data_IF_001257998680
#
_entry.id   IF_001257998680
#
_cell.length_a   1.000
_cell.length_b   1.000
_cell.length_c   1.000
_cell.angle_alpha   90.00
_cell.angle_beta   90.00
_cell.angle_gamma   90.00
#
_symmetry.space_group_name_H-M   'P 1'
#
loop_
_entity.id
_entity.type
_entity.pdbx_description
1 polymer ?
#
# COMPACT_ATOMS: atom_id res chain seq x y z
N UNK A 1 -2.33 12.55 5.65
CA UNK A 1 -1.52 11.38 5.42
C UNK A 1 -1.93 10.47 3.82
N UNK A 2 -3.14 11.08 3.55
CA UNK A 2 -3.48 10.56 1.98
C UNK A 2 -2.42 11.44 1.08
N UNK A 3 -1.92 12.26 1.72
CA UNK A 3 -1.26 12.92 0.48
C UNK A 3 0.31 12.89 0.43
N UNK A 4 1.20 12.11 0.92
CA UNK A 4 2.58 11.91 0.53
C UNK A 4 2.12 10.52 -0.24
N UNK A 5 1.41 9.84 0.05
CA UNK A 5 1.12 8.72 -1.16
C UNK A 5 0.63 8.92 -2.36
N UNK A 6 -0.33 9.58 -2.17
CA UNK A 6 -1.07 10.10 -3.21
C UNK A 6 -0.18 10.87 -4.55
N UNK A 7 0.96 11.42 -3.93
CA UNK A 7 1.48 12.57 -4.84
C UNK A 7 3.00 11.77 -5.61
N UNK A 8 3.20 10.31 -5.10
CA UNK A 8 4.21 9.50 -5.47
C UNK A 8 4.14 8.53 -6.49
N UNK A 9 2.36 8.59 -6.22
CA UNK A 9 1.73 7.33 -7.28
C UNK A 9 0.96 8.18 -8.17
N UNK A 10 0.83 9.98 -8.10
CA UNK A 10 0.61 10.53 -9.35
C UNK A 10 1.70 10.76 -10.45
N UNK A 11 3.09 10.93 -9.96
CA UNK A 11 3.92 10.70 -10.84
C UNK A 11 4.72 9.89 -11.64
N UNK A 12 4.27 8.58 -11.55
CA UNK A 12 4.73 7.63 -12.42
C UNK A 12 4.14 7.77 -13.80
N UNK A 13 5.09 8.06 -14.86
CA UNK A 13 5.32 8.70 -15.87
C UNK A 13 4.16 7.28 -16.94
N UNK A 14 4.44 6.18 -16.74
CA UNK A 14 3.64 5.68 -17.20
C UNK A 14 1.96 4.81 -16.42
N UNK A 15 1.59 5.52 -15.86
CA UNK A 15 -0.04 5.36 -15.91
C UNK A 15 -0.77 5.82 -16.98
N UNK A 16 -1.15 4.84 -17.32
CA UNK A 16 -2.41 4.37 -18.08
C UNK A 16 -3.42 5.77 -17.35
N UNK A 17 -3.83 7.10 -17.45
CA UNK A 17 -4.65 7.60 -16.86
C UNK A 17 -6.08 7.68 -17.43
N UNK A 18 -6.12 6.52 -18.57
CA UNK A 18 -7.99 6.66 -19.42
C UNK A 18 -8.55 5.10 -18.71
N UNK A 19 -7.95 4.77 -17.39
CA UNK A 19 -8.58 3.66 -17.25
C UNK A 19 -10.08 4.03 -16.92
N UNK A 20 -11.40 3.59 -16.76
CA UNK A 20 -12.74 3.48 -16.76
C UNK A 20 -12.87 3.28 -15.34
N UNK A 21 -13.76 4.68 -14.33
CA UNK A 21 -13.92 4.24 -13.33
C UNK A 21 -14.62 2.96 -12.84
N UNK A 22 -15.53 2.40 -13.99
CA UNK A 22 -16.24 1.12 -13.69
C UNK A 22 -15.91 0.44 -14.38
N UNK A 23 -14.28 0.11 -14.20
CA UNK A 23 -13.58 -1.34 -15.06
C UNK A 23 -12.62 -1.50 -13.40
N UNK A 24 -12.40 -2.49 -13.34
CA UNK A 24 -11.56 -2.92 -12.93
C UNK A 24 -10.04 -2.32 -12.89
N UNK A 25 -8.67 -2.05 -12.17
CA UNK A 25 -7.94 -1.85 -12.22
C UNK A 25 -7.04 -3.02 -12.90
N UNK A 26 -6.20 -2.69 -14.24
CA UNK A 26 -5.45 -3.80 -14.85
C UNK A 26 -4.09 -4.00 -14.15
N UNK A 27 -3.72 -5.05 -13.98
CA UNK A 27 -2.89 -5.65 -13.64
C UNK A 27 -2.10 -6.67 -13.97
N UNK A 28 -0.69 -6.51 -14.42
CA UNK A 28 -0.04 -7.07 -16.05
C UNK A 28 1.44 -7.54 -15.30
N UNK A 29 1.55 -7.76 -13.40
CA UNK A 29 2.31 -8.34 -13.11
C UNK A 29 3.55 -7.11 -12.71
N UNK A 30 3.64 -6.16 -13.10
CA UNK A 30 4.53 -4.15 -12.56
C UNK A 30 3.42 -3.86 -11.46
N UNK A 31 4.14 -3.04 -10.66
CA UNK A 31 4.17 -2.11 -9.65
C UNK A 31 2.59 -2.87 -9.02
N UNK A 32 3.18 -3.82 -8.28
CA UNK A 32 1.70 -4.83 -7.62
C UNK A 32 1.20 -4.03 -6.29
N UNK A 33 2.13 -3.16 -5.80
CA UNK A 33 2.15 -2.07 -4.06
C UNK A 33 0.74 -1.10 -4.73
N UNK A 34 1.02 -0.69 -6.18
CA UNK A 34 0.08 0.31 -6.79
C UNK A 34 -1.23 -0.15 -7.06
N UNK A 35 -1.49 -1.53 -7.78
CA UNK A 35 -2.43 -2.29 -8.37
C UNK A 35 -3.03 -2.86 -7.22
N UNK A 36 -2.30 -2.99 -6.12
CA UNK A 36 -3.11 -3.78 -4.64
C UNK A 36 -4.49 -2.42 -4.25
N UNK A 37 -3.51 -1.56 -4.20
CA UNK A 37 -4.41 -0.26 -3.31
C UNK A 37 -5.79 0.13 -3.97
N UNK A 38 -5.24 0.05 -5.39
CA UNK A 38 -6.63 0.51 -6.63
C UNK A 38 -7.45 -0.50 -6.92
N UNK A 39 -6.99 -1.85 -6.58
CA UNK A 39 -7.97 -2.91 -6.49
C UNK A 39 -9.07 -2.98 -5.42
N UNK A 40 -7.96 -2.93 -3.97
CA UNK A 40 -9.00 -2.93 -2.58
C UNK A 40 -10.58 -1.37 -2.73
N UNK A 41 -9.69 -0.52 -3.26
CA UNK A 41 -10.78 0.62 -3.40
C UNK A 41 -11.77 0.31 -4.54
N UNK A 42 -11.13 -0.04 -5.67
CA UNK A 42 -12.24 -0.49 -6.92
C UNK A 42 -13.64 -1.16 -6.27
N UNK A 43 -13.38 -2.19 -5.49
CA UNK A 43 -13.81 -3.67 -4.62
C UNK A 43 -15.04 -3.26 -3.55
N UNK A 44 -13.95 -2.29 -3.01
CA UNK A 44 -14.74 -1.66 -1.64
C UNK A 44 -16.12 -0.31 -2.43
N UNK A 45 -15.47 0.24 -3.54
CA UNK A 45 -16.44 0.93 -4.27
C UNK A 45 -17.34 0.19 -5.14
N UNK A 46 -17.43 -1.36 -5.10
CA UNK A 46 -18.89 -1.55 -5.62
C UNK A 46 -19.77 -1.91 -4.41
N UNK A 47 -19.22 -2.88 -3.68
CA UNK A 47 -19.93 -2.66 -2.31
C UNK A 47 -18.77 -2.87 -1.12
N UNK A 48 -18.75 -2.73 0.08
CA UNK A 48 -17.72 -3.04 1.30
C UNK A 48 -17.86 -4.69 1.17
N UNK A 49 -19.09 -5.36 1.41
CA UNK A 49 -19.20 -6.52 1.64
C UNK A 49 -18.48 -7.35 0.25
N UNK A 50 -18.10 -6.73 -0.79
CA UNK A 50 -17.54 -7.19 -1.69
C UNK A 50 -15.94 -7.72 -0.87
N UNK A 51 -15.48 -6.50 -0.62
CA UNK A 51 -14.07 -6.32 -0.41
C UNK A 51 -13.85 -7.29 0.80
N UNK A 52 -15.14 -7.18 1.50
CA UNK A 52 -15.07 -7.95 3.20
C UNK A 52 -15.09 -9.55 2.61
N UNK A 53 -15.51 -10.27 1.36
CA UNK A 53 -15.14 -11.76 0.80
C UNK A 53 -13.93 -12.11 0.75
N UNK A 54 -13.29 -11.02 0.07
CA UNK A 54 -11.47 -10.94 -0.16
C UNK A 54 -10.50 -10.95 1.29
N UNK A 55 -11.17 -10.02 2.31
CA UNK A 55 -10.61 -10.33 3.46
C UNK A 55 -11.02 -10.99 4.31
N UNK A 56 -12.59 -11.38 4.68
CA UNK A 56 -12.06 -13.01 5.62
C UNK A 56 -12.60 -13.93 4.94
N UNK A 57 -12.90 -13.95 3.58
CA UNK A 57 -13.04 -15.32 2.56
C UNK A 57 -14.79 -15.67 3.03
N UNK A 58 -14.77 -16.59 1.96
CA UNK A 58 -16.16 -17.12 2.06
C UNK A 58 -16.14 -19.07 1.75
N UNK A 59 -16.88 -19.53 3.19
CA UNK A 59 -17.19 -20.91 2.97
C UNK A 59 -18.14 -21.19 2.07
N UNK A 60 -17.98 -22.28 0.95
CA UNK A 60 -19.06 -23.05 0.48
C UNK A 60 -19.46 -24.24 1.46
N UNK A 61 -20.93 -23.75 1.19
CA UNK A 61 -21.86 -24.48 2.24
C UNK A 61 -21.78 -26.06 1.64
N UNK A 62 -22.25 -27.03 1.82
CA UNK A 62 -22.08 -28.84 0.98
C UNK A 62 -23.62 -29.04 0.53
N UNK A 63 -24.53 -28.08 1.84
CA UNK A 63 -25.92 -28.14 1.27
C UNK A 63 -26.29 -27.97 -0.35
N UNK A 64 -27.25 -28.10 -1.06
CA UNK A 64 -27.58 -27.92 -2.01
C UNK A 64 -27.79 -26.69 -2.23
N UNK A 65 -27.79 -25.96 -3.35
CA UNK A 65 -27.68 -24.67 -3.60
C UNK A 65 -29.22 -24.21 -3.23
N UNK A 66 -30.08 -24.78 -3.81
CA UNK A 66 -31.16 -24.98 -3.86
C UNK A 66 -32.11 -24.63 -2.47
N UNK A 67 -31.49 -24.70 -1.60
CA UNK A 67 -31.32 -24.54 -0.02
C UNK A 67 -30.59 -23.52 0.69
N UNK A 68 -30.13 -22.69 -0.14
CA UNK A 68 -29.58 -22.00 0.76
C UNK A 68 -30.74 -20.66 1.20
N UNK A 69 -30.63 -20.33 1.77
CA UNK A 69 -31.48 -18.85 2.38
C UNK A 69 -30.54 -17.52 1.78
N UNK A 70 -31.64 -16.52 2.18
CA UNK A 70 -31.38 -15.01 1.12
C UNK A 70 -29.88 -14.81 1.64
N UNK A 71 -29.66 -15.02 3.04
CA UNK A 71 -28.22 -14.49 3.17
C UNK A 71 -27.29 -14.97 3.00
N UNK A 72 -27.30 -16.44 3.19
CA UNK A 72 -26.30 -17.29 2.33
C UNK A 72 -26.05 -17.29 0.80
N UNK A 73 -27.15 -17.07 0.04
CA UNK A 73 -27.06 -16.15 -1.42
C UNK A 73 -26.22 -14.88 -1.36
N UNK A 74 -26.41 -14.20 -0.86
CA UNK A 74 -26.09 -12.85 -0.70
C UNK A 74 -24.34 -12.74 -0.71
N UNK A 75 -23.77 -13.86 0.86
CA UNK A 75 -22.49 -13.98 0.58
C UNK A 75 -21.97 -14.80 -0.58
N UNK A 76 -22.54 -15.88 -1.04
CA UNK A 76 -21.82 -16.45 -2.00
C UNK A 76 -21.61 -15.41 -3.55
N UNK A 77 -22.86 -14.52 -3.55
CA UNK A 77 -22.60 -13.44 -4.62
C UNK A 77 -21.84 -12.49 -4.51
N UNK A 78 -21.17 -11.79 -3.40
CA UNK A 78 -20.37 -11.19 -3.15
C UNK A 78 -18.98 -11.79 -3.29
N UNK A 79 -18.91 -12.89 -2.99
CA UNK A 79 -18.07 -14.04 -3.63
C UNK A 79 -17.40 -13.71 -5.13
N UNK A 80 -18.70 -14.17 -5.34
CA UNK A 80 -18.66 -14.16 -6.84
C UNK A 80 -18.09 -12.84 -7.73
N UNK A 81 -19.01 -11.80 -7.45
CA UNK A 81 -18.47 -10.40 -7.65
C UNK A 81 -17.11 -10.10 -7.70
N UNK A 82 -16.24 -10.35 -5.96
CA UNK A 82 -15.32 -10.19 -5.66
C UNK A 82 -14.32 -10.83 -6.76
N UNK A 83 -14.68 -12.20 -7.01
CA UNK A 83 -13.17 -13.41 -8.01
C UNK A 83 -13.62 -12.63 -9.48
N UNK A 84 -14.78 -12.36 -9.83
CA UNK A 84 -15.05 -11.47 -11.33
C UNK A 84 -14.15 -10.40 -11.04
N UNK A 85 -14.50 -9.57 -10.88
CA UNK A 85 -13.72 -8.03 -10.50
C UNK A 85 -11.69 -8.43 -10.48
N UNK A 86 -11.43 -9.85 -9.59
CA UNK A 86 -10.36 -9.81 -9.87
C UNK A 86 -9.70 -10.42 -10.69
N UNK A 87 -10.35 -11.41 -11.85
CA UNK A 87 -10.01 -12.16 -12.75
C UNK A 87 -10.37 -11.17 -13.87
N UNK A 88 -11.15 -9.70 -14.04
CA UNK A 88 -11.16 -8.89 -14.96
C UNK A 88 -10.09 -7.75 -14.96
N UNK A 89 -9.21 -7.77 -13.74
CA UNK A 89 -8.11 -7.16 -13.41
C UNK A 89 -7.51 -7.00 -13.76
N UNK A 90 -6.95 -8.61 -14.10
CA UNK A 90 -5.68 -8.99 -14.11
C UNK A 90 -5.02 -9.41 -16.16
N UNK A 91 -4.15 -9.47 -15.96
CA UNK A 91 -3.50 -10.23 -17.74
C UNK A 91 -3.46 -11.75 -17.57
N UNK A 92 -3.13 -12.09 -18.87
CA UNK A 92 -3.71 -13.40 -19.34
C UNK A 92 -2.58 -14.53 -18.23
N UNK A 93 -1.60 -13.66 -17.89
CA UNK A 93 -0.57 -14.95 -17.51
C UNK A 93 -0.74 -14.68 -16.23
N UNK A 94 -1.23 -13.52 -15.33
CA UNK A 94 -1.92 -13.76 -13.80
C UNK A 94 -3.26 -14.64 -13.58
N UNK A 95 -4.35 -14.40 -14.70
CA UNK A 95 -5.22 -15.23 -14.38
C UNK A 95 -5.46 -16.84 -14.65
N UNK A 96 -3.78 -17.18 -15.32
CA UNK A 96 -3.64 -18.60 -15.46
C UNK A 96 -3.06 -18.92 -14.06
N UNK A 97 -2.40 -18.01 -13.03
CA UNK A 97 -2.16 -18.31 -11.66
C UNK A 97 -3.46 -18.66 -10.96
N UNK A 98 -4.28 -17.83 -11.27
CA UNK A 98 -5.68 -17.85 -10.14
C UNK A 98 -6.98 -18.47 -11.11
N UNK A 99 -7.04 -18.47 -12.27
CA UNK A 99 -8.53 -18.94 -12.55
C UNK A 99 -8.76 -20.94 -12.22
N UNK A 100 -8.14 -21.36 -11.31
CA UNK A 100 -8.37 -22.89 -11.11
C UNK A 100 -9.55 -22.52 -9.33
N UNK A 101 -9.50 -21.46 -9.03
CA UNK A 101 -9.74 -20.78 -7.43
C UNK A 101 -11.13 -20.45 -7.87
N UNK A 102 -11.81 -20.74 -6.78
CA UNK A 102 -13.32 -20.52 -6.88
C UNK A 102 -13.79 -19.68 -5.84
N UNK A 103 -12.94 -19.20 -4.84
CA UNK A 103 -12.93 -18.22 -3.68
C UNK A 103 -12.02 -17.07 -3.68
N UNK A 104 -12.22 -15.92 -3.94
CA UNK A 104 -11.98 -14.72 -4.10
C UNK A 104 -10.78 -14.13 -3.11
N UNK A 105 -10.94 -14.68 -1.80
CA UNK A 105 -9.75 -14.35 -1.02
C UNK A 105 -8.67 -15.22 -1.59
N UNK A 106 -9.38 -16.31 -2.15
CA UNK A 106 -7.63 -17.20 -2.32
C UNK A 106 -7.16 -16.72 -3.71
N UNK A 107 -7.75 -16.15 -4.47
CA UNK A 107 -6.93 -15.70 -5.57
C UNK A 107 -5.87 -14.43 -5.39
N UNK A 108 -7.00 -13.54 -4.07
CA UNK A 108 -5.91 -12.68 -3.65
C UNK A 108 -4.86 -12.94 -3.08
N UNK A 109 -4.77 -14.10 -2.20
CA UNK A 109 -3.61 -14.76 -1.59
C UNK A 109 -2.62 -15.22 -2.40
N UNK A 110 -3.08 -15.52 -3.65
CA UNK A 110 -2.18 -16.38 -4.56
C UNK A 110 -1.48 -15.00 -5.56
N UNK A 111 -2.21 -14.12 -5.56
CA UNK A 111 -1.25 -12.63 -6.30
C UNK A 111 -0.31 -12.22 -5.25
N UNK A 112 -0.68 -11.98 -4.35
CA UNK A 112 0.36 -11.68 -2.74
C UNK A 112 0.93 -11.89 -2.49
N UNK A 113 0.49 -13.39 -2.36
CA UNK A 113 2.05 -14.38 -2.40
C UNK A 113 3.24 -13.98 -3.51
N UNK A 114 3.11 -14.12 -4.83
CA UNK A 114 3.18 -13.83 -5.81
C UNK A 114 4.37 -12.69 -5.27
N UNK A 115 3.82 -11.84 -5.15
CA UNK A 115 4.60 -10.28 -5.43
C UNK A 115 5.03 -9.85 -4.35
N UNK A 116 4.37 -9.97 -2.81
CA UNK A 116 5.21 -9.81 -2.11
C UNK A 116 5.46 -10.72 -1.24
N UNK A 117 5.19 -12.45 -1.58
CA UNK A 117 6.33 -13.28 -1.15
C UNK A 117 5.33 -13.37 0.15
N UNK A 118 5.47 -14.89 1.19
CA UNK A 118 4.91 -15.05 2.43
C UNK A 118 5.58 -14.09 3.21
N UNK A 119 4.96 -14.69 4.55
CA UNK A 119 4.70 -13.97 5.64
C UNK A 119 5.99 -13.30 6.00
N UNK A 120 6.74 -14.94 6.26
CA UNK A 120 8.43 -14.68 6.66
C UNK A 120 9.14 -13.80 5.81
N UNK A 121 8.88 -13.58 4.85
CA UNK A 121 9.73 -12.58 2.98
C UNK A 121 9.24 -11.01 3.40
N UNK A 122 7.58 -11.06 3.83
CA UNK A 122 7.77 -9.60 4.44
C UNK A 122 8.19 -8.93 5.74
N UNK A 123 8.05 -9.64 6.65
CA UNK A 123 8.75 -9.34 7.64
C UNK A 123 10.12 -9.20 7.80
N UNK A 124 10.66 -9.94 7.12
CA UNK A 124 12.30 -10.13 7.01
C UNK A 124 12.45 -8.58 5.71
N UNK A 125 11.67 -8.21 5.16
CA UNK A 125 11.17 -7.11 3.91
C UNK A 125 11.69 -5.77 4.56
N UNK A 126 10.57 -6.04 5.91
CA UNK A 126 9.96 -4.79 7.15
C UNK A 126 11.21 -4.50 7.67
N UNK A 127 11.82 -5.76 8.56
CA UNK A 127 13.09 -5.27 9.35
C UNK A 127 14.02 -4.65 8.93
N UNK A 128 14.57 -5.23 7.51
CA UNK A 128 15.62 -4.49 6.77
C UNK A 128 15.21 -3.09 6.66
N UNK A 129 13.90 -2.98 6.16
CA UNK A 129 13.50 -0.88 5.99
C UNK A 129 13.53 -0.55 7.24
N UNK A 130 13.50 -1.03 8.13
CA UNK A 130 13.36 -0.37 9.48
C UNK A 130 14.73 0.04 10.12
N UNK A 131 15.41 -1.23 9.43
CA UNK A 131 16.78 -0.86 9.82
C UNK A 131 17.40 0.18 9.13
N UNK A 132 17.53 0.15 7.78
CA UNK A 132 17.89 1.10 6.88
C UNK A 132 17.18 2.30 7.18
N UNK A 133 15.88 1.99 7.84
CA UNK A 133 15.42 3.76 8.15
C UNK A 133 16.19 4.37 9.17
N UNK A 134 16.21 3.98 10.33
CA UNK A 134 17.46 4.39 12.16
C UNK A 134 18.54 4.39 11.57
N UNK A 135 19.03 4.20 10.14
CA UNK A 135 20.40 3.69 9.87
C UNK A 135 21.00 5.32 9.19
N UNK A 136 19.70 5.41 8.39
CA UNK A 136 19.80 6.67 7.33
C UNK A 136 20.70 7.74 7.71
N UNK A 137 21.71 8.26 7.30
CA UNK A 137 21.81 9.60 8.00
C UNK A 137 22.00 10.46 6.38
N UNK A 138 22.63 11.87 6.58
CA UNK A 138 22.44 13.08 5.54
C UNK A 138 24.02 12.75 5.42
N UNK A 139 24.63 12.70 4.07
CA UNK A 139 26.23 12.93 3.93
C UNK A 139 26.46 14.13 3.21
N UNK A 140 27.59 14.62 3.67
CA UNK A 140 28.39 15.75 3.67
C UNK A 140 27.47 16.66 2.15
N UNK A 141 28.38 15.52 1.19
CA UNK A 141 27.77 15.96 -0.20
C UNK A 141 26.54 15.70 -0.79
N UNK A 142 25.59 15.33 0.38
CA UNK A 142 23.88 15.01 -0.36
C UNK A 142 23.00 16.29 0.18
N UNK A 143 22.44 16.66 -0.86
CA UNK A 143 20.95 17.50 -1.08
C UNK A 143 20.29 17.20 -0.19
N UNK A 144 18.97 17.93 0.39
CA UNK A 144 18.41 17.88 1.37
C UNK A 144 17.04 16.69 0.62
N UNK A 145 16.84 17.10 -0.78
CA UNK A 145 15.98 16.64 -0.87
C UNK A 145 16.46 15.12 -1.52
N UNK A 146 17.71 14.68 -1.93
CA UNK A 146 18.45 13.36 -2.21
C UNK A 146 18.51 12.59 -0.78
N UNK A 147 18.08 12.82 0.40
CA UNK A 147 18.20 12.73 1.41
C UNK A 147 16.89 12.16 1.94
N UNK A 148 16.07 13.12 1.97
CA UNK A 148 14.27 12.93 1.97
C UNK A 148 13.77 12.31 1.15
N UNK A 149 14.38 11.92 0.20
CA UNK A 149 13.47 11.00 -1.19
C UNK A 149 14.27 9.70 -0.43
N UNK A 150 14.97 9.25 0.22
CA UNK A 150 15.87 8.06 0.42
C UNK A 150 14.99 7.38 1.74
N UNK A 151 14.84 8.53 2.66
CA UNK A 151 14.30 8.12 3.85
C UNK A 151 12.46 8.13 3.79
N UNK A 152 12.04 8.50 2.82
CA UNK A 152 10.56 8.39 2.34
C UNK A 152 10.96 7.20 1.68
N UNK A 153 11.30 6.91 0.64
CA UNK A 153 11.41 5.14 -0.08
C UNK A 153 11.05 4.32 1.53
N UNK A 154 12.10 4.14 2.38
CA UNK A 154 11.94 3.32 3.42
C UNK A 154 10.18 3.44 4.00
N UNK A 155 9.81 4.94 4.40
CA UNK A 155 8.74 4.83 4.90
C UNK A 155 7.72 4.38 4.20
N UNK A 156 7.51 4.41 2.41
CA UNK A 156 6.45 4.00 1.38
C UNK A 156 7.03 2.57 1.37
N UNK A 157 7.45 2.10 1.42
CA UNK A 157 8.20 0.04 1.70
C UNK A 157 7.61 -0.28 2.85
N UNK A 158 7.56 0.96 3.66
CA UNK A 158 7.15 0.27 4.99
C UNK A 158 5.71 0.19 5.20
N UNK A 159 5.13 1.56 4.72
CA UNK A 159 3.79 1.24 4.11
C UNK A 159 3.20 0.20 3.73
N UNK A 160 4.05 -0.10 2.15
CA UNK A 160 3.54 -0.95 1.37
C UNK A 160 3.32 -2.72 2.14
N UNK A 161 4.29 -2.95 3.13
CA UNK A 161 4.36 -3.96 3.74
C UNK A 161 2.96 -4.07 4.85
N UNK A 162 2.12 -2.81 5.20
CA UNK A 162 1.17 -2.92 6.52
C UNK A 162 1.57 -2.01 7.51
N UNK A 163 2.92 -1.73 7.69
CA UNK A 163 3.37 -0.83 8.74
C UNK A 163 3.49 1.01 8.39
N UNK A 164 2.78 0.81 9.37
CA UNK A 164 2.77 2.27 9.08
C UNK A 164 3.67 3.38 10.28
N UNK A 165 4.41 4.30 10.06
CA UNK A 165 5.03 5.19 10.48
C UNK A 165 4.62 6.44 11.19
N UNK A 166 4.33 6.94 12.18
CA UNK A 166 3.85 7.87 12.26
C UNK A 166 4.62 9.16 11.57
N UNK A 167 4.13 10.23 11.73
CA UNK A 167 4.41 11.47 10.99
C UNK A 167 5.95 12.10 11.98
N UNK A 168 5.43 12.03 13.56
CA UNK A 168 6.58 12.37 14.05
C UNK A 168 7.25 11.64 14.07
N UNK A 169 7.67 10.41 14.21
CA UNK A 169 8.59 9.75 14.13
C UNK A 169 9.43 10.14 13.22
N UNK A 170 9.01 10.48 11.58
CA UNK A 170 9.34 10.61 10.44
C UNK A 170 10.45 11.98 10.79
N UNK A 171 9.75 13.01 11.18
CA UNK A 171 10.14 14.26 11.78
C UNK A 171 11.35 14.42 12.62
N UNK A 172 10.96 13.62 13.64
CA UNK A 172 12.19 13.65 14.97
C UNK A 172 13.82 13.15 13.90
N UNK A 173 13.11 11.69 12.80
CA UNK A 173 14.65 11.10 12.15
C UNK A 173 14.95 12.09 11.38
N UNK A 174 14.10 13.17 10.20
CA UNK A 174 14.70 14.13 9.69
C UNK A 174 15.76 14.68 10.51
N UNK A 175 15.62 15.78 11.41
CA UNK A 175 15.94 16.58 12.41
C UNK A 175 17.17 15.91 13.25
N UNK A 176 17.46 14.56 13.54
CA UNK A 176 18.61 13.61 13.84
C UNK A 176 19.80 13.37 12.92
N UNK A 177 19.23 13.37 11.91
CA UNK A 177 19.85 13.11 10.78
C UNK A 177 20.63 14.11 9.77
N UNK A 178 20.35 15.21 10.06
CA UNK A 178 20.37 16.56 9.11
C UNK A 178 22.19 16.73 9.71
N UNK A 179 22.95 17.18 8.99
CA UNK A 179 24.22 17.04 8.90
C UNK A 179 24.44 18.75 9.86
N UNK A 180 25.51 18.91 10.38
CA UNK A 180 25.63 20.26 11.32
C UNK A 180 25.39 21.40 10.79
N UNK A 181 25.82 21.41 9.31
CA UNK A 181 25.21 22.63 8.63
C UNK A 181 23.56 23.42 9.14
N UNK A 182 22.73 22.17 9.22
CA UNK A 182 21.37 22.56 9.65
C UNK A 182 20.84 22.57 11.13
N UNK A 183 22.24 22.61 11.69
CA UNK A 183 21.30 22.61 13.23
C UNK A 183 20.85 23.62 13.52
N UNK A 184 21.70 24.84 13.13
CA UNK A 184 20.86 25.97 13.93
C UNK A 184 19.65 25.91 13.52
N UNK A 185 18.72 25.51 11.75
CA UNK A 185 17.14 25.86 11.64
C UNK A 185 16.98 24.45 12.29
N UNK A 186 17.47 23.56 12.59
CA UNK A 186 17.03 22.45 13.45
C UNK A 186 16.65 22.99 14.85
N UNK A 187 17.48 23.12 15.48
CA UNK A 187 17.13 23.80 16.81
C UNK A 187 15.87 25.04 16.89
N UNK A 188 16.12 25.36 15.76
CA UNK A 188 14.31 26.69 15.93
C UNK A 188 13.50 26.28 15.69
N UNK A 189 13.39 24.96 14.81
CA UNK A 189 11.86 24.26 14.96
C UNK A 189 11.94 23.22 15.86
N UNK A 190 13.09 22.55 16.61
CA UNK A 190 12.72 22.01 17.79
C UNK A 190 12.30 23.01 19.04
N UNK A 191 12.49 23.96 19.31
CA UNK A 191 12.42 25.15 20.26
C UNK A 191 11.00 25.62 19.55
N UNK A 192 10.38 26.13 18.48
CA UNK A 192 9.40 26.74 18.41
C UNK A 192 8.16 26.20 18.19
N UNK A 193 8.10 24.83 17.96
CA UNK A 193 7.07 23.99 17.37
C UNK A 193 6.82 22.92 17.95
N UNK A 194 5.61 22.45 18.61
CA UNK A 194 5.37 20.72 18.97
C UNK A 194 5.84 19.49 17.96
N UNK A 195 7.17 18.78 18.02
CA UNK A 195 7.18 18.32 16.93
C UNK A 195 6.27 16.81 16.59
N UNK A 196 5.04 16.94 17.45
CA UNK A 196 3.56 15.98 17.22
C UNK A 196 3.33 16.36 16.75
N UNK A 197 2.87 17.57 16.04
CA UNK A 197 2.07 18.53 15.68
C UNK A 197 2.82 18.82 14.18
N UNK A 198 3.76 19.09 13.65
CA UNK A 198 4.39 19.26 12.38
C UNK A 198 4.53 18.33 11.62
N UNK A 199 3.61 19.30 10.52
CA UNK A 199 3.46 18.22 9.37
C UNK A 199 4.90 18.05 8.64
N UNK A 200 4.99 16.83 8.03
CA UNK A 200 6.36 16.97 7.01
C UNK A 200 6.13 17.59 5.71
N UNK A 201 5.33 17.85 5.30
CA UNK A 201 5.64 19.27 4.47
C UNK A 201 6.02 20.75 4.88
N UNK A 202 5.49 20.89 6.09
CA UNK A 202 6.05 22.15 6.41
C UNK A 202 7.57 22.24 7.02
N UNK A 203 8.11 20.59 7.26
CA UNK A 203 9.53 20.49 7.53
C UNK A 203 10.20 20.44 6.27
N UNK A 204 9.61 19.89 5.54
CA UNK A 204 10.62 20.07 3.57
C UNK A 204 10.92 21.48 3.44
N UNK A 205 9.57 22.05 3.99
CA UNK A 205 9.28 23.63 3.38
C UNK A 205 10.61 24.99 3.43
N UNK A 206 10.76 24.09 5.00
CA UNK A 206 11.77 24.98 5.65
C UNK A 206 13.68 24.91 5.20
N UNK A 207 13.82 24.06 4.77
CA UNK A 207 15.36 23.33 4.12
C UNK A 207 15.05 23.71 3.05
#
# INVERSE_FOLDING_TARGET
MTDLYILNVILDPKMDRSQSLNAPPFFDGSNYAFCKVRICAFLSSIDERVWDAVKNGWTRSEAAKSTWDKAALAVANTNSEALNAIFCGVSLDEFHRISHVTIAKEAWEILETTYEGTKKVKDTKLQMLTTRFEELKMSEDESFDSFFGKLNEAVIGKFNLGEKTEDSKVVRKILRSLLESFCAKATVIEESKDLDEIKIRELIGSF
#
